data_IF_102980069108
#
_entry.id   IF_102980069108
#
_cell.length_a   1.000
_cell.length_b   1.000
_cell.length_c   1.000
_cell.angle_alpha   90.00
_cell.angle_beta   90.00
_cell.angle_gamma   90.00
#
_symmetry.space_group_name_H-M   'P 1'
#
loop_
_entity.id
_entity.type
_entity.pdbx_description
1 polymer ?
#
# COMPACT_ATOMS: atom_id res chain seq x y z
N UNK A 1 -5.91 2.88 -12.26
CA UNK A 1 -5.84 4.72 -11.64
C UNK A 1 -5.33 5.15 -12.62
N UNK A 2 -6.93 6.85 -12.94
CA UNK A 2 -6.25 7.51 -14.41
C UNK A 2 -5.79 8.80 -13.97
N UNK A 3 -5.47 9.59 -14.79
CA UNK A 3 -5.77 10.99 -14.84
C UNK A 3 -6.63 11.63 -13.94
N UNK A 4 -8.09 11.45 -14.69
CA UNK A 4 -9.35 12.00 -14.14
C UNK A 4 -8.90 11.51 -12.33
N UNK A 5 -8.32 10.22 -11.95
CA UNK A 5 -8.96 9.58 -10.43
C UNK A 5 -8.05 10.64 -9.55
N UNK A 6 -6.34 10.61 -9.97
CA UNK A 6 -5.90 11.50 -9.58
C UNK A 6 -6.85 13.47 -9.55
N UNK A 7 -6.79 13.63 -10.20
CA UNK A 7 -7.74 14.82 -10.16
C UNK A 7 -9.24 14.83 -9.42
N UNK A 8 -9.61 13.57 -9.22
CA UNK A 8 -11.10 13.58 -8.58
C UNK A 8 -9.81 13.86 -6.95
N UNK A 9 -9.22 12.72 -6.73
CA UNK A 9 -9.07 12.97 -5.39
C UNK A 9 -7.72 14.01 -4.63
N UNK A 10 -7.14 14.87 -5.52
CA UNK A 10 -6.59 16.08 -4.83
C UNK A 10 -7.82 17.13 -4.81
N UNK A 11 -9.21 16.83 -5.58
CA UNK A 11 -10.00 17.74 -5.63
C UNK A 11 -11.03 17.42 -3.90
N UNK A 12 -11.22 15.95 -3.48
CA UNK A 12 -11.95 15.67 -2.15
C UNK A 12 -11.44 15.92 -1.46
N UNK A 13 -9.40 15.63 -1.58
CA UNK A 13 -8.94 16.02 -0.06
C UNK A 13 -8.64 17.70 0.18
N UNK A 14 -8.83 18.27 -0.97
CA UNK A 14 -8.64 19.83 -1.15
C UNK A 14 -7.46 20.36 -0.73
N UNK A 15 -6.34 19.51 -0.90
CA UNK A 15 -4.74 19.58 -0.53
C UNK A 15 -4.31 20.62 -1.52
N UNK A 16 -3.76 21.62 -0.98
CA UNK A 16 -2.82 22.61 -1.45
C UNK A 16 -1.83 22.38 -1.89
N UNK A 17 -1.43 23.17 -3.25
CA UNK A 17 0.16 22.95 -3.69
C UNK A 17 1.19 22.25 -3.90
N UNK A 18 -0.18 21.34 -4.48
CA UNK A 18 0.35 20.13 -5.01
C UNK A 18 -0.04 19.87 -6.53
N UNK A 19 0.32 19.70 -7.81
CA UNK A 19 0.00 19.47 -8.75
C UNK A 19 0.40 18.42 -9.52
N UNK A 20 0.00 18.19 -10.38
CA UNK A 20 -0.23 16.92 -11.70
C UNK A 20 0.91 16.92 -12.30
N UNK A 21 1.95 16.14 -12.76
CA UNK A 21 2.86 16.03 -13.51
C UNK A 21 2.36 14.90 -14.47
N UNK A 22 3.11 15.45 -15.29
CA UNK A 22 3.04 14.39 -17.10
C UNK A 22 4.15 13.61 -17.65
N UNK A 23 5.53 14.08 -16.59
CA UNK A 23 6.47 13.85 -16.93
C UNK A 23 7.25 12.39 -16.85
N UNK A 24 6.23 11.14 -17.13
CA UNK A 24 6.23 10.02 -17.50
C UNK A 24 5.50 9.70 -18.22
N UNK A 25 4.55 10.15 -18.79
CA UNK A 25 4.11 9.65 -19.60
C UNK A 25 4.68 9.03 -20.83
N UNK A 26 4.25 7.97 -21.31
CA UNK A 26 4.94 7.18 -22.13
C UNK A 26 6.43 6.19 -21.18
N UNK A 27 6.27 6.36 -20.01
CA UNK A 27 7.00 5.67 -18.90
C UNK A 27 8.46 5.73 -19.58
N UNK A 28 8.63 6.73 -20.07
CA UNK A 28 9.94 7.80 -20.14
C UNK A 28 10.76 8.13 -19.23
N UNK A 29 10.66 7.90 -17.86
CA UNK A 29 11.36 8.55 -16.87
C UNK A 29 11.72 7.03 -15.67
N UNK A 30 10.55 6.44 -15.60
CA UNK A 30 10.44 4.82 -14.72
C UNK A 30 9.27 4.35 -15.05
N UNK A 31 9.84 3.08 -15.20
CA UNK A 31 8.87 2.03 -15.89
C UNK A 31 7.91 1.68 -14.64
N UNK A 32 8.20 1.95 -12.95
CA UNK A 32 7.70 1.40 -12.06
C UNK A 32 7.07 2.63 -11.71
N UNK A 33 6.90 3.74 -12.00
CA UNK A 33 6.03 4.87 -11.70
C UNK A 33 4.93 4.86 -12.51
N UNK A 34 3.92 5.84 -11.89
CA UNK A 34 2.73 5.75 -13.22
C UNK A 34 3.00 6.80 -13.97
N UNK A 35 2.40 7.04 -15.21
CA UNK A 35 2.18 8.14 -16.24
C UNK A 35 1.91 9.57 -15.87
N UNK A 36 0.79 9.28 -14.45
CA UNK A 36 0.81 10.54 -13.90
C UNK A 36 1.24 10.50 -12.27
N UNK A 37 1.81 11.27 -11.95
CA UNK A 37 2.33 11.62 -10.64
C UNK A 37 2.02 13.09 -9.68
N UNK A 38 1.77 12.86 -8.27
CA UNK A 38 1.23 14.56 -7.68
C UNK A 38 2.92 14.56 -7.06
N UNK A 39 3.06 16.06 -7.21
CA UNK A 39 4.60 16.16 -6.81
C UNK A 39 3.89 17.71 -6.38
N UNK A 40 5.13 18.56 -5.23
CA UNK A 40 5.10 19.75 -4.85
C UNK A 40 4.72 20.77 -6.10
N UNK A 41 4.10 22.04 -6.28
CA UNK A 41 3.94 22.98 -7.42
C UNK A 41 5.10 22.99 -7.37
N UNK A 42 5.94 23.75 -6.96
CA UNK A 42 7.45 24.20 -7.03
C UNK A 42 8.23 23.48 -7.77
N UNK A 43 8.06 22.06 -7.79
CA UNK A 43 8.74 20.81 -8.66
C UNK A 43 8.75 20.98 -10.18
N UNK A 44 9.55 21.15 -10.64
CA UNK A 44 9.03 21.22 -12.52
C UNK A 44 9.51 19.90 -12.80
N UNK A 45 9.11 19.46 -13.96
CA UNK A 45 9.53 18.35 -14.69
C UNK A 45 10.84 18.19 -14.82
N UNK A 46 11.99 19.20 -14.84
CA UNK A 46 13.38 18.56 -15.01
C UNK A 46 14.28 18.27 -13.72
N UNK A 47 13.34 19.04 -12.68
CA UNK A 47 13.80 18.22 -11.12
C UNK A 47 13.53 17.46 -10.91
N UNK A 48 12.39 16.63 -11.33
CA UNK A 48 11.71 15.30 -11.58
C UNK A 48 12.80 14.29 -12.68
N UNK A 49 12.92 14.40 -13.55
CA UNK A 49 13.77 13.78 -14.47
C UNK A 49 14.97 13.78 -13.73
N UNK A 50 15.88 14.54 -13.17
CA UNK A 50 17.08 14.48 -12.55
C UNK A 50 17.43 13.85 -11.62
N UNK A 51 16.14 14.07 -10.53
CA UNK A 51 15.68 12.84 -9.13
C UNK A 51 16.12 11.84 -8.81
N UNK A 52 15.03 11.26 -10.23
CA UNK A 52 14.92 9.79 -10.22
C UNK A 52 15.95 8.97 -10.30
N UNK A 53 16.97 9.19 -11.22
CA UNK A 53 18.10 8.57 -11.76
C UNK A 53 18.83 8.27 -10.11
N UNK A 54 18.30 8.89 -8.94
CA UNK A 54 19.34 8.77 -7.79
C UNK A 54 18.40 8.24 -6.43
N UNK A 55 17.28 8.21 -6.73
CA UNK A 55 16.46 6.97 -5.85
C UNK A 55 16.29 5.58 -6.20
N UNK A 56 16.27 4.42 -5.74
CA UNK A 56 15.93 2.93 -5.88
C UNK A 56 14.99 2.77 -6.68
N UNK A 57 15.09 2.42 -7.51
CA UNK A 57 13.60 1.99 -8.78
C UNK A 57 13.04 3.18 -9.15
N UNK A 58 13.94 4.25 -9.23
CA UNK A 58 13.86 5.74 -10.26
C UNK A 58 11.85 6.03 -9.21
N UNK A 59 11.92 5.59 -8.02
CA UNK A 59 11.21 5.81 -6.98
C UNK A 59 11.30 7.49 -5.82
N UNK A 60 11.27 8.41 -6.93
CA UNK A 60 11.00 9.91 -6.13
C UNK A 60 9.93 10.09 -5.33
N UNK A 61 10.10 10.73 -4.69
CA UNK A 61 8.90 11.34 -3.88
C UNK A 61 7.46 11.87 -4.45
N UNK A 62 6.69 10.99 -3.91
CA UNK A 62 5.15 10.98 -4.40
C UNK A 62 4.28 11.22 -3.37
N UNK A 63 2.99 12.51 -3.85
CA UNK A 63 2.14 12.24 -2.83
C UNK A 63 1.35 11.41 -3.03
N UNK A 64 0.20 11.30 -2.41
CA UNK A 64 -0.79 9.61 -2.37
C UNK A 64 -1.86 9.92 -1.55
N UNK A 65 -1.95 11.34 -0.64
CA UNK A 65 -3.35 11.62 0.07
C UNK A 65 -2.35 12.74 1.00
N UNK A 66 -3.64 13.83 1.25
CA UNK A 66 -3.55 14.61 2.09
C UNK A 66 -4.90 15.45 2.62
N UNK A 67 -4.52 16.84 3.28
CA UNK A 67 -5.66 17.23 4.20
C UNK A 67 -5.64 18.64 3.64
N UNK A 68 -6.83 19.24 3.63
CA UNK A 68 -7.40 20.60 3.32
C UNK A 68 -6.48 21.47 3.89
N UNK A 69 -6.19 21.66 4.98
CA UNK A 69 -5.15 21.69 6.03
C UNK A 69 -3.71 22.16 5.48
N UNK A 70 -3.08 21.70 4.43
CA UNK A 70 -1.79 21.03 3.64
C UNK A 70 -1.22 20.05 4.38
N UNK A 71 -1.69 19.23 5.44
CA UNK A 71 -0.29 18.88 5.59
C UNK A 71 -0.56 17.46 4.43
N UNK A 72 0.56 16.57 3.79
CA UNK A 72 0.25 15.51 2.73
C UNK A 72 1.07 14.26 3.24
N UNK A 73 0.18 13.05 2.85
CA UNK A 73 1.22 11.96 3.32
C UNK A 73 1.76 11.37 1.52
N UNK A 74 3.21 11.21 1.93
CA UNK A 74 4.14 10.85 0.73
C UNK A 74 4.75 9.54 0.80
N UNK A 75 4.72 9.22 -0.59
CA UNK A 75 5.91 8.01 -0.44
C UNK A 75 7.05 8.32 -1.57
N UNK A 76 8.24 7.66 -0.27
CA UNK A 76 9.34 7.81 -0.82
C UNK A 76 10.56 6.76 -0.93
N UNK A 77 11.31 6.39 -2.29
CA UNK A 77 12.07 4.88 -1.96
C UNK A 77 13.81 6.16 -1.33
N UNK A 78 14.21 5.10 -0.53
CA UNK A 78 15.84 5.77 -0.74
C UNK A 78 16.29 5.84 -2.21
N UNK A 79 17.46 7.09 -1.39
CA UNK A 79 18.72 7.07 -2.38
C UNK A 79 19.48 5.58 -2.87
N UNK A 80 19.81 5.26 -3.96
CA UNK A 80 20.85 4.35 -4.06
C UNK A 80 21.93 4.42 -3.44
N UNK A 81 22.35 2.75 -2.73
CA UNK A 81 23.31 2.72 -1.89
C UNK A 81 24.93 3.50 -2.45
N UNK A 82 25.00 3.70 -3.84
CA UNK A 82 26.37 4.41 -4.07
C UNK A 82 26.09 6.03 -4.17
N UNK A 83 24.89 6.45 -3.97
CA UNK A 83 25.12 7.97 -3.55
C UNK A 83 24.97 8.04 -1.42
N UNK A 84 26.09 8.69 -1.77
CA UNK A 84 26.85 8.99 -0.18
C UNK A 84 25.81 10.81 0.15
N UNK A 85 25.89 11.59 -1.05
CA UNK A 85 25.58 13.19 -0.48
C UNK A 85 24.13 12.88 -1.08
N UNK A 86 23.53 13.60 0.56
CA UNK A 86 21.92 13.78 0.39
C UNK A 86 21.68 14.89 -0.17
N UNK A 87 22.38 15.42 -0.54
CA UNK A 87 22.11 17.27 -1.09
C UNK A 87 20.74 16.89 -2.00
N UNK A 88 20.34 16.13 -2.62
CA UNK A 88 19.43 15.86 -3.64
C UNK A 88 17.69 15.63 -3.19
N UNK A 89 18.07 14.56 -2.19
CA UNK A 89 16.90 14.16 -1.27
C UNK A 89 16.58 15.41 -0.52
N UNK A 90 17.39 15.98 0.16
CA UNK A 90 17.34 17.58 1.26
C UNK A 90 16.23 18.44 -0.19
N UNK A 91 16.98 18.29 -1.37
CA UNK A 91 16.17 19.25 -2.06
C UNK A 91 14.66 19.25 -2.55
N UNK A 92 14.36 17.77 -2.69
CA UNK A 92 13.14 17.51 -2.58
C UNK A 92 12.41 17.73 -1.67
N UNK A 93 12.95 17.35 -0.35
CA UNK A 93 11.98 17.69 1.37
C UNK A 93 11.99 19.00 0.97
N UNK A 94 13.17 19.69 1.17
CA UNK A 94 12.97 21.23 1.14
C UNK A 94 11.32 21.84 0.28
N UNK A 95 11.09 21.27 -1.26
CA UNK A 95 10.48 21.21 -2.43
C UNK A 95 8.74 20.92 -1.21
N UNK A 96 8.92 19.86 -0.78
CA UNK A 96 7.76 19.03 0.19
C UNK A 96 7.73 20.29 1.35
N UNK A 97 8.76 20.71 2.04
CA UNK A 97 8.12 20.92 3.20
C UNK A 97 7.67 22.83 2.45
N UNK A 98 7.98 23.29 1.35
CA UNK A 98 7.26 24.16 0.88
C UNK A 98 6.01 24.73 0.17
N UNK A 99 5.52 23.07 -0.30
CA UNK A 99 3.86 22.82 -0.06
C UNK A 99 3.22 22.79 1.23
N UNK A 100 3.60 23.12 2.59
CA UNK A 100 2.54 23.28 3.14
C UNK A 100 2.92 24.83 3.50
N UNK A 101 1.38 25.16 4.11
CA UNK A 101 0.93 26.48 3.87
C UNK A 101 2.15 26.99 4.73
N UNK A 102 1.92 26.64 5.92
CA UNK A 102 2.63 27.28 7.12
C UNK A 102 4.52 27.09 6.75
N UNK A 103 5.01 26.06 5.90
CA UNK A 103 6.32 25.61 5.45
C UNK A 103 6.66 24.69 6.50
N UNK A 104 5.70 24.26 7.39
CA UNK A 104 6.44 22.86 8.42
C UNK A 104 7.35 21.96 7.95
N UNK A 105 8.77 21.34 8.47
CA UNK A 105 9.25 19.97 7.61
C UNK A 105 8.25 19.30 8.25
N UNK A 106 8.60 18.23 7.05
CA UNK A 106 8.43 17.31 6.57
C UNK A 106 8.81 15.94 8.21
N UNK A 107 7.56 15.56 8.33
CA UNK A 107 8.21 13.88 9.76
C UNK A 107 8.37 13.03 8.63
N UNK A 108 9.67 12.77 8.57
CA UNK A 108 10.20 11.30 7.92
C UNK A 108 9.73 10.23 8.46
N UNK A 109 9.44 8.97 8.40
CA UNK A 109 8.59 7.51 9.14
C UNK A 109 10.21 6.99 8.20
N UNK A 110 10.75 6.39 8.54
CA UNK A 110 11.67 5.03 8.30
C UNK A 110 10.49 3.65 8.15
N UNK A 111 11.06 2.71 7.61
CA UNK A 111 10.01 1.57 6.73
C UNK A 111 11.26 0.38 6.92
N UNK A 112 12.57 0.95 7.13
CA UNK A 112 13.40 -0.22 6.68
C UNK A 112 13.10 -1.63 7.41
N UNK A 113 12.75 -1.52 8.04
CA UNK A 113 12.45 -2.96 9.35
C UNK A 113 10.62 -3.03 9.44
N UNK A 114 10.59 -4.23 9.28
CA UNK A 114 10.89 -5.50 8.78
C UNK A 114 10.83 -5.68 7.11
N UNK A 115 11.75 -6.47 6.85
CA UNK A 115 12.18 -6.79 5.28
C UNK A 115 11.48 -7.51 4.56
N UNK A 116 11.08 -7.52 3.65
CA UNK A 116 10.42 -8.53 2.71
C UNK A 116 10.82 -9.88 3.37
N UNK A 117 12.34 -9.95 3.37
CA UNK A 117 12.57 -11.75 3.84
C UNK A 117 12.00 -12.23 5.19
N UNK A 118 12.29 -11.10 5.66
CA UNK A 118 11.60 -11.22 7.29
C UNK A 118 10.53 -11.44 7.41
N UNK A 119 9.18 -11.26 6.64
CA UNK A 119 7.91 -11.13 7.26
C UNK A 119 7.63 -12.18 6.25
N UNK A 120 8.07 -12.62 5.05
CA UNK A 120 8.24 -14.22 4.40
C UNK A 120 8.87 -14.99 5.24
N UNK A 121 9.64 -15.25 6.19
CA UNK A 121 10.35 -16.01 7.73
C UNK A 121 8.98 -16.35 8.07
N UNK A 122 8.81 -15.05 8.43
CA UNK A 122 7.75 -15.26 9.63
C UNK A 122 6.38 -15.68 9.33
N UNK A 123 5.83 -15.59 8.16
CA UNK A 123 4.43 -16.35 8.12
C UNK A 123 4.95 -17.45 7.66
N UNK A 124 6.13 -17.77 7.45
CA UNK A 124 6.16 -19.70 7.19
C UNK A 124 6.22 -20.34 8.09
N UNK A 125 6.58 -19.94 9.36
CA UNK A 125 6.65 -20.38 10.76
C UNK A 125 5.10 -20.15 11.23
N UNK A 126 4.65 -19.47 11.23
CA UNK A 126 3.06 -19.13 11.66
C UNK A 126 2.25 -20.33 10.68
N UNK A 127 2.76 -20.26 9.42
CA UNK A 127 1.55 -21.31 8.69
C UNK A 127 1.59 -22.76 9.02
N UNK A 128 3.38 -22.86 9.35
CA UNK A 128 3.58 -24.72 9.56
C UNK A 128 2.84 -24.64 11.62
N UNK A 129 2.83 -23.70 11.79
CA UNK A 129 2.40 -23.61 13.44
C UNK A 129 0.64 -23.99 13.24
N UNK A 130 0.08 -23.03 12.42
CA UNK A 130 -1.32 -23.89 11.94
C UNK A 130 -1.44 -24.76 10.95
N UNK A 131 -0.70 -25.69 10.85
CA UNK A 131 -0.85 -26.57 9.75
C UNK A 131 0.23 -27.70 10.44
N UNK A 132 -0.30 -28.16 11.66
CA UNK A 132 0.68 -29.40 11.97
C UNK A 132 -0.20 -30.95 11.28
N UNK A 133 1.03 -31.29 10.53
CA UNK A 133 1.36 -32.50 9.81
C UNK A 133 -0.05 -33.87 10.21
N UNK A 134 0.40 -33.98 11.64
CA UNK A 134 -0.96 -34.52 12.37
C UNK A 134 -0.98 -34.90 13.88
N UNK A 135 -2.12 -35.40 14.38
CA UNK A 135 -2.58 -35.12 16.07
C UNK A 135 -1.12 -34.91 17.24
N UNK A 136 -0.32 -35.85 16.30
CA UNK A 136 0.61 -36.18 17.84
C UNK A 136 1.74 -34.60 17.59
N UNK A 137 2.00 -34.21 16.61
CA UNK A 137 2.58 -32.61 16.79
C UNK A 137 1.43 -31.96 17.20
N UNK A 138 -0.01 -31.85 16.72
CA UNK A 138 -0.86 -30.98 17.54
C UNK A 138 -1.10 -30.42 18.53
N UNK A 139 -0.62 -31.56 18.98
CA UNK A 139 -0.63 -31.91 20.66
C UNK A 139 0.28 -31.09 21.38
N UNK A 140 1.81 -31.68 20.68
CA UNK A 140 3.05 -31.17 21.24
C UNK A 140 3.08 -29.41 21.20
N UNK A 141 2.41 -29.01 20.19
CA UNK A 141 2.41 -27.80 19.86
C UNK A 141 1.53 -26.52 20.75
N UNK A 142 0.02 -27.10 20.87
CA UNK A 142 -0.82 -26.96 21.77
C UNK A 142 -0.21 -26.03 22.90
N UNK A 143 0.23 -27.16 23.97
CA UNK A 143 0.94 -26.91 25.44
C UNK A 143 1.57 -25.30 25.37
N UNK A 144 2.28 -25.13 23.61
CA UNK A 144 3.18 -24.27 24.02
C UNK A 144 2.76 -23.47 23.25
N UNK A 145 1.65 -23.18 22.17
CA UNK A 145 1.29 -22.33 21.32
C UNK A 145 1.79 -20.76 21.15
N UNK A 146 1.13 -20.11 22.56
CA UNK A 146 1.66 -18.97 22.80
C UNK A 146 2.70 -18.40 22.43
N UNK A 147 3.92 -19.51 22.91
CA UNK A 147 5.56 -18.96 22.96
C UNK A 147 5.79 -19.28 21.53
N UNK A 148 5.32 -20.47 21.02
CA UNK A 148 5.80 -20.57 19.53
C UNK A 148 5.24 -19.43 18.65
N UNK A 149 4.24 -18.94 18.82
CA UNK A 149 3.63 -17.68 17.98
C UNK A 149 4.43 -16.36 17.68
N UNK A 150 4.44 -16.23 19.13
CA UNK A 150 5.23 -15.09 19.90
C UNK A 150 6.44 -15.01 18.68
N UNK A 151 7.30 -16.88 18.68
CA UNK A 151 8.49 -16.26 18.07
C UNK A 151 8.09 -16.82 16.47
N UNK A 152 7.36 -16.73 16.25
CA UNK A 152 7.20 -16.77 14.73
C UNK A 152 7.20 -15.18 14.52
N UNK A 153 6.95 -14.28 15.19
CA UNK A 153 6.85 -12.59 15.12
C UNK A 153 5.63 -11.82 14.18
N UNK A 154 5.20 -12.69 13.87
CA UNK A 154 4.37 -12.64 12.42
C UNK A 154 3.25 -10.86 13.64
N UNK A 155 2.64 -11.18 14.43
CA UNK A 155 1.79 -10.44 15.29
C UNK A 155 2.71 -9.22 15.72
N UNK A 156 4.02 -9.51 16.17
CA UNK A 156 5.01 -8.10 15.98
C UNK A 156 5.30 -7.40 14.87
N UNK A 157 5.02 -7.68 13.90
CA UNK A 157 4.89 -7.28 12.28
C UNK A 157 3.85 -6.43 12.25
N UNK A 158 2.39 -7.01 12.85
CA UNK A 158 1.07 -6.40 12.38
C UNK A 158 1.36 -5.18 13.31
N UNK A 159 1.73 -5.40 14.67
CA UNK A 159 1.70 -4.30 15.51
C UNK A 159 2.84 -3.50 15.36
N UNK A 160 4.01 -3.65 14.51
CA UNK A 160 4.93 -2.25 13.72
C UNK A 160 4.27 -2.03 12.50
N UNK A 161 3.53 -2.25 11.73
CA UNK A 161 2.74 -1.97 10.79
C UNK A 161 1.77 -0.85 11.02
N UNK A 162 0.90 -1.04 12.51
CA UNK A 162 -0.30 -0.59 12.75
C UNK A 162 0.07 0.53 13.91
N UNK A 163 1.53 0.21 14.69
CA UNK A 163 1.99 1.69 14.93
C UNK A 163 2.44 2.55 14.15
N UNK A 164 3.29 2.48 13.24
CA UNK A 164 3.72 3.62 12.39
C UNK A 164 2.85 4.34 11.69
N UNK A 165 1.45 3.48 10.92
CA UNK A 165 0.53 4.22 10.25
C UNK A 165 -0.63 5.06 11.34
N UNK A 166 -0.39 4.21 12.83
CA UNK A 166 -0.81 5.59 14.08
C UNK A 166 -0.13 6.99 14.07
N UNK A 167 1.49 6.32 13.97
CA UNK A 167 2.09 7.33 14.32
C UNK A 167 2.15 8.57 13.10
N UNK A 168 1.99 8.08 11.67
CA UNK A 168 1.80 8.90 10.79
C UNK A 168 0.41 9.51 10.84
N UNK A 169 -1.34 8.98 11.42
CA UNK A 169 -2.05 9.72 11.36
C UNK A 169 -1.70 10.44 12.58
N UNK A 170 -1.29 10.27 13.58
CA UNK A 170 -1.48 11.30 14.21
C UNK A 170 -0.40 12.56 14.01
N UNK A 171 0.68 12.36 13.43
CA UNK A 171 1.61 13.42 12.57
C UNK A 171 0.66 14.54 12.06
N UNK A 172 -0.10 13.71 11.15
CA UNK A 172 -1.24 14.13 10.03
C UNK A 172 -2.42 15.44 10.46
N UNK A 173 -3.05 14.70 11.12
CA UNK A 173 -4.26 14.96 11.56
C UNK A 173 -3.75 16.09 13.25
N UNK A 174 -2.57 15.73 14.06
CA UNK A 174 -3.01 16.38 15.18
C UNK A 174 -2.03 17.55 15.07
N UNK A 175 -0.77 17.30 14.59
CA UNK A 175 0.52 18.12 14.11
C UNK A 175 0.70 18.58 13.25
N UNK A 176 -0.58 18.53 12.24
CA UNK A 176 -0.68 19.44 10.64
C UNK A 176 0.60 19.01 10.18
N UNK A 177 1.71 18.36 10.48
CA UNK A 177 2.74 17.70 9.22
C UNK A 177 2.52 16.91 8.49
N UNK A 178 3.31 17.54 7.46
CA UNK A 178 3.43 16.25 6.15
C UNK A 178 4.19 14.84 6.55
N UNK A 179 3.97 14.24 6.03
CA UNK A 179 4.39 12.69 6.43
C UNK A 179 5.21 12.17 5.30
N UNK A 180 6.71 11.81 5.16
CA UNK A 180 7.12 11.52 4.10
C UNK A 180 7.38 9.55 5.02
N UNK A 181 7.12 8.82 3.95
CA UNK A 181 7.16 7.34 4.07
C UNK A 181 8.52 6.85 3.76
N UNK A 182 9.34 6.26 3.89
CA UNK A 182 11.05 6.08 3.21
C UNK A 182 10.83 4.97 3.60
N UNK A 183 11.28 4.40 2.34
CA UNK A 183 11.84 2.38 2.53
C UNK A 183 12.72 2.44 1.47
N UNK A 184 13.23 1.51 1.85
CA UNK A 184 14.36 1.09 0.40
C UNK A 184 14.57 0.85 -0.80
N UNK A 185 12.84 0.23 -1.38
CA UNK A 185 12.51 0.13 -2.49
C UNK A 185 11.41 1.07 -2.90
N UNK A 186 10.28 1.68 -2.03
CA UNK A 186 9.47 2.14 -1.90
C UNK A 186 8.29 1.38 -2.23
N UNK A 187 7.63 0.29 -2.11
CA UNK A 187 7.22 -0.53 -3.13
C UNK A 187 6.60 -1.68 -2.17
N UNK A 188 6.79 -2.13 -1.09
CA UNK A 188 6.40 -2.70 0.12
C UNK A 188 5.64 -2.57 0.90
N UNK A 189 6.75 -2.21 2.48
CA UNK A 189 5.79 -1.44 3.77
C UNK A 189 5.39 -0.19 3.08
N UNK A 190 5.64 0.20 2.32
CA UNK A 190 5.28 1.98 1.61
C UNK A 190 3.78 1.45 1.22
N UNK A 191 3.14 0.61 0.87
CA UNK A 191 2.25 0.55 0.23
C UNK A 191 1.27 0.19 1.93
N UNK A 192 1.68 -0.67 2.50
CA UNK A 192 1.19 -1.44 3.59
C UNK A 192 0.81 -0.11 4.59
N UNK A 193 1.93 0.78 5.20
CA UNK A 193 1.70 1.84 6.05
C UNK A 193 0.69 2.88 5.47
N UNK A 194 1.13 3.30 4.17
CA UNK A 194 0.69 4.58 3.62
C UNK A 194 -1.20 3.51 3.70
N UNK A 195 -1.76 2.97 3.08
CA UNK A 195 -2.56 2.29 3.13
C UNK A 195 -3.37 2.51 4.14
N UNK A 196 -2.83 1.70 5.47
CA UNK A 196 -3.55 2.15 6.54
C UNK A 196 -3.70 3.42 7.19
N UNK A 197 -2.27 3.71 6.90
CA UNK A 197 -2.79 5.97 7.87
C UNK A 197 -3.94 6.27 6.88
N UNK A 198 -4.27 5.93 5.85
CA UNK A 198 -5.31 6.28 4.96
C UNK A 198 -6.45 5.92 5.73
N UNK A 199 -6.74 4.57 6.03
CA UNK A 199 -7.94 3.85 6.48
C UNK A 199 -8.09 4.66 7.74
N UNK A 200 -7.21 5.18 8.74
CA UNK A 200 -7.42 5.71 9.82
C UNK A 200 -8.05 7.05 9.86
N UNK A 201 -7.46 7.61 9.14
CA UNK A 201 -7.64 9.54 8.82
C UNK A 201 -8.90 9.35 7.95
N UNK A 202 -9.26 8.58 6.92
CA UNK A 202 -10.32 9.10 5.66
C UNK A 202 -11.38 7.88 5.41
N UNK A 203 -12.89 8.69 6.02
CA UNK A 203 -14.07 7.45 6.10
C UNK A 203 -14.49 7.50 4.43
N UNK A 204 -14.15 7.46 3.50
CA UNK A 204 -14.17 7.49 2.37
C UNK A 204 -13.45 6.12 2.04
N UNK A 205 -12.19 5.85 2.40
CA UNK A 205 -11.55 4.31 2.17
C UNK A 205 -11.78 3.19 3.09
N UNK A 206 -13.29 3.52 4.06
CA UNK A 206 -13.55 2.64 4.94
C UNK A 206 -14.85 2.27 4.70
N UNK A 207 -15.28 2.63 3.23
CA UNK A 207 -16.43 2.07 2.57
C UNK A 207 -15.98 0.94 1.49
N UNK A 208 -16.79 0.25 1.31
CA UNK A 208 -16.25 -0.79 0.11
C UNK A 208 -15.59 -0.73 -1.06
N UNK A 209 -16.18 0.90 -2.02
CA UNK A 209 -15.81 1.10 -3.00
C UNK A 209 -14.52 2.04 -2.72
N UNK A 210 -14.27 2.90 -1.52
CA UNK A 210 -13.32 3.67 -1.21
C UNK A 210 -11.97 2.67 -0.94
N UNK A 211 -12.23 1.32 -0.47
CA UNK A 211 -11.58 -0.05 -0.09
C UNK A 211 -10.43 0.24 -1.37
N UNK A 212 -11.54 -0.46 -2.36
CA UNK A 212 -10.92 -1.17 -3.37
C UNK A 212 -10.36 0.11 -4.00
N UNK A 213 -10.98 1.19 -4.32
CA UNK A 213 -10.15 2.76 -4.93
C UNK A 213 -8.77 2.50 -4.08
N UNK A 214 -8.68 2.16 -2.98
CA UNK A 214 -7.29 2.27 -1.83
C UNK A 214 -6.17 1.60 -2.44
N UNK A 215 -6.53 0.08 -2.52
CA UNK A 215 -5.98 -0.76 -3.21
C UNK A 215 -5.68 -0.87 -4.99
N UNK A 216 -6.35 -0.49 -5.56
CA UNK A 216 -6.15 0.00 -6.32
C UNK A 216 -5.13 1.10 -6.88
N UNK A 217 -5.09 1.78 -6.23
CA UNK A 217 -4.11 3.17 -6.42
C UNK A 217 -2.79 2.87 -5.66
N UNK A 218 -2.97 2.49 -4.19
CA UNK A 218 -1.90 2.47 -3.53
C UNK A 218 -0.96 1.03 -3.87
N UNK A 219 -1.55 0.00 -4.31
CA UNK A 219 -1.21 -1.09 -4.28
C UNK A 219 -0.31 -1.61 -5.88
N UNK A 220 -1.63 -1.50 -6.29
CA UNK A 220 -1.98 -1.84 -8.23
C UNK A 220 -1.39 -0.84 -8.93
N UNK A 221 -1.85 0.25 -9.02
CA UNK A 221 -0.98 1.76 -9.59
C UNK A 221 -0.13 2.19 -9.68
N UNK A 222 0.24 2.08 -7.97
CA UNK A 222 2.14 2.77 -7.36
C UNK A 222 2.67 1.31 -7.80
N UNK A 223 2.89 0.60 -8.43
CA UNK A 223 3.30 -0.38 -8.56
C UNK A 223 4.06 -1.87 -7.33
N UNK A 224 3.18 -2.22 -6.17
CA UNK A 224 3.70 -3.20 -5.80
C UNK A 224 3.90 -4.33 -6.68
N UNK A 225 5.07 -4.82 -6.53
CA UNK A 225 5.04 -6.25 -7.37
C UNK A 225 4.44 -7.67 -7.03
N UNK A 226 3.07 -7.83 -7.24
CA UNK A 226 2.08 -8.41 -6.68
C UNK A 226 2.69 -9.80 -7.01
N UNK A 227 3.14 -10.36 -8.58
CA UNK A 227 3.36 -11.25 -9.46
C UNK A 227 4.91 -12.06 -8.67
N UNK A 228 5.76 -11.02 -8.34
CA UNK A 228 6.78 -11.47 -7.68
C UNK A 228 7.08 -11.50 -6.40
N UNK A 229 6.13 -11.33 -5.33
CA UNK A 229 5.76 -11.11 -4.15
C UNK A 229 4.73 -12.41 -3.64
N UNK A 230 3.92 -12.80 -4.23
CA UNK A 230 2.76 -13.66 -4.54
C UNK A 230 3.52 -15.19 -5.37
N UNK A 231 4.96 -15.01 -6.04
CA UNK A 231 5.19 -15.70 -6.19
C UNK A 231 4.39 -16.75 -7.27
N UNK A 232 3.45 -15.56 -8.35
CA UNK A 232 3.00 -16.59 -9.76
C UNK A 232 3.79 -16.98 -10.32
N UNK A 233 4.66 -16.55 -10.87
CA UNK A 233 5.70 -16.85 -11.61
C UNK A 233 7.22 -17.19 -10.40
N UNK A 234 7.21 -18.52 -10.92
CA UNK A 234 8.33 -19.06 -9.75
C UNK A 234 9.97 -18.92 -10.23
N UNK A 235 10.81 -17.83 -9.48
CA UNK A 235 11.77 -17.28 -9.91
C UNK A 235 12.85 -17.17 -8.20
N UNK A 236 13.55 -18.14 -8.48
CA UNK A 236 14.57 -18.48 -7.26
C UNK A 236 15.25 -17.46 -6.57
N UNK A 237 15.63 -16.35 -7.50
CA UNK A 237 16.05 -14.59 -7.22
C UNK A 237 15.17 -13.85 -6.46
N UNK A 238 13.91 -13.95 -6.71
CA UNK A 238 12.94 -12.81 -6.60
C UNK A 238 12.25 -13.49 -5.19
N UNK A 239 12.63 -12.31 -4.46
CA UNK A 239 11.94 -12.69 -2.61
C UNK A 239 10.27 -12.66 -2.80
N UNK A 240 9.66 -13.82 -2.55
CA UNK A 240 8.44 -14.08 -2.02
C UNK A 240 8.37 -12.89 -0.84
N UNK A 241 7.05 -12.38 -0.28
CA UNK A 241 6.32 -12.13 0.81
C UNK A 241 5.18 -11.52 0.16
N UNK A 242 4.41 -12.01 1.91
CA UNK A 242 3.09 -12.06 2.07
C UNK A 242 2.80 -10.59 2.54
N UNK A 243 3.07 -9.71 1.90
CA UNK A 243 2.93 -8.21 2.38
C UNK A 243 1.28 -7.65 2.51
N UNK A 244 0.76 -8.07 1.04
CA UNK A 244 -0.53 -7.99 0.89
C UNK A 244 -1.37 -8.44 1.88
N UNK A 245 -1.14 -9.92 2.37
CA UNK A 245 -1.97 -10.61 3.66
C UNK A 245 -1.70 -9.98 5.04
N UNK A 246 0.10 -9.05 5.39
CA UNK A 246 -0.04 -8.48 5.96
C UNK A 246 -0.52 -7.12 6.56
N UNK A 247 -0.77 -7.41 5.17
CA UNK A 247 -1.62 -5.76 5.55
C UNK A 247 -3.54 -5.80 5.79
N UNK A 248 -3.69 -6.85 4.87
CA UNK A 248 -5.44 -7.24 5.28
C UNK A 248 -5.42 -8.10 6.52
N UNK A 249 -4.37 -8.49 7.37
CA UNK A 249 -4.46 -8.97 8.53
C UNK A 249 -4.65 -7.62 10.08
N UNK A 250 -3.91 -6.58 9.34
CA UNK A 250 -3.89 -5.30 10.01
C UNK A 250 -5.35 -4.65 9.93
N UNK A 251 -5.51 -4.88 8.58
CA UNK A 251 -7.13 -4.35 8.30
C UNK A 251 -7.96 -4.96 9.27
N UNK A 252 -7.98 -6.47 9.77
CA UNK A 252 -8.39 -7.02 10.27
C UNK A 252 -8.69 -6.81 11.82
N UNK A 253 -7.35 -6.44 12.18
CA UNK A 253 -7.39 -5.88 13.38
C UNK A 253 -7.22 -4.74 13.77
N UNK A 254 -8.05 -3.64 12.66
CA UNK A 254 -8.83 -2.54 12.70
C UNK A 254 -10.09 -2.62 12.86
N UNK A 255 -10.77 -3.44 11.83
CA UNK A 255 -12.40 -3.92 12.07
C UNK A 255 -12.80 -4.81 13.38
N UNK A 256 -11.96 -5.48 13.70
CA UNK A 256 -11.79 -6.18 15.65
C UNK A 256 -12.33 -4.67 16.61
N UNK A 257 -11.32 -3.65 16.21
CA UNK A 257 -10.79 -2.67 17.23
C UNK A 257 -12.38 -1.73 17.52
N UNK A 258 -12.72 -1.92 16.08
CA UNK A 258 -13.76 -0.49 15.18
C UNK A 258 -14.84 -1.21 14.59
N UNK A 259 -16.15 -1.89 15.09
CA UNK A 259 -16.91 -2.94 14.35
C UNK A 259 -17.69 -2.34 13.53
N UNK A 260 -17.76 -0.86 13.64
CA UNK A 260 -19.12 -0.38 12.67
C UNK A 260 -18.41 0.44 12.18
N UNK A 261 -16.82 0.57 11.96
CA UNK A 261 -16.38 2.11 11.24
C UNK A 261 -15.99 1.49 9.92
N UNK A 262 -16.18 0.41 9.37
CA UNK A 262 -15.79 -0.58 8.01
C UNK A 262 -17.06 -0.93 7.92
N UNK A 263 -17.02 -0.37 6.12
CA UNK A 263 -18.81 -1.38 5.69
C UNK A 263 -18.01 -2.66 4.90
N UNK A 264 -16.36 -3.09 4.78
CA UNK A 264 -15.63 -4.46 4.34
C UNK A 264 -15.72 -5.49 5.58
N UNK A 265 -16.35 -6.83 5.74
CA UNK A 265 -16.05 -7.78 6.55
C UNK A 265 -15.06 -8.18 5.85
N UNK A 266 -15.05 -9.68 7.60
CA UNK A 266 -14.27 -10.06 7.76
C UNK A 266 -13.83 -11.16 6.05
N UNK A 267 -15.39 -11.68 5.64
CA UNK A 267 -15.24 -12.61 4.46
C UNK A 267 -14.78 -11.88 2.92
N UNK A 268 -14.75 -10.32 3.18
CA UNK A 268 -14.37 -9.49 1.76
C UNK A 268 -12.92 -9.64 2.31
N UNK A 269 -12.84 -9.85 3.40
CA UNK A 269 -11.13 -9.68 3.10
C UNK A 269 -10.29 -10.98 2.61
N UNK A 270 -10.66 -12.32 3.18
CA UNK A 270 -10.37 -13.23 3.40
C UNK A 270 -10.21 -13.71 1.60
N UNK A 271 -11.71 -13.52 0.88
CA UNK A 271 -12.46 -13.27 -0.26
C UNK A 271 -11.16 -13.03 -1.03
N UNK A 272 -10.96 -11.61 -0.72
CA UNK A 272 -9.40 -11.03 -1.45
C UNK A 272 -8.22 -11.31 -1.51
N UNK A 273 -8.04 -11.95 -0.13
CA UNK A 273 -6.62 -12.72 -0.20
C UNK A 273 -6.71 -13.96 -1.43
N UNK A 274 -7.60 -14.73 -1.29
CA UNK A 274 -7.64 -15.90 -2.14
C UNK A 274 -7.29 -15.48 -3.61
N UNK A 275 -8.57 -14.31 -3.86
CA UNK A 275 -8.27 -13.56 -5.44
C UNK A 275 -7.05 -12.94 -5.94
N UNK A 276 -6.22 -12.84 -4.83
CA UNK A 276 -4.64 -12.38 -5.15
C UNK A 276 -3.98 -13.49 -5.80
N UNK A 277 -4.55 -14.85 -5.51
CA UNK A 277 -3.84 -15.70 -5.84
C UNK A 277 -4.53 -16.88 -7.13
N UNK A 278 -5.52 -16.15 -7.59
CA UNK A 278 -6.23 -16.17 -8.88
C UNK A 278 -5.49 -15.55 -10.58
N UNK A 279 -5.36 -15.78 -10.85
CA UNK A 279 -4.58 -15.61 -12.07
C UNK A 279 -5.78 -15.45 -13.39
N UNK A 280 -6.65 -15.42 -12.82
CA UNK A 280 -8.09 -15.19 -14.25
C UNK A 280 -8.44 -13.30 -13.88
N UNK A 281 -8.55 -12.83 -12.93
CA UNK A 281 -7.91 -11.74 -12.53
C UNK A 281 -6.92 -11.02 -13.11
N UNK A 282 -6.71 -9.51 -13.62
CA UNK A 282 -6.23 -8.85 -13.78
C UNK A 282 -5.43 -7.94 -12.76
N UNK A 283 -5.72 -7.79 -11.91
CA UNK A 283 -5.95 -6.50 -10.87
C UNK A 283 -4.85 -6.77 -9.86
N UNK A 284 -4.63 -8.59 -9.68
CA UNK A 284 -3.23 -8.71 -8.77
C UNK A 284 -1.82 -9.63 -9.59
N UNK A 285 -2.07 -9.52 -11.43
CA UNK A 285 -1.24 -10.34 -11.99
C UNK A 285 -0.20 -9.49 -12.43
N UNK A 286 0.07 -8.06 -12.16
CA UNK A 286 1.07 -7.74 -12.77
C UNK A 286 2.52 -6.61 -11.59
N UNK A 287 3.37 -6.59 -12.23
CA UNK A 287 4.54 -6.36 -10.94
C UNK A 287 4.02 -4.69 -11.02
N UNK A 288 3.58 -4.14 -12.01
CA UNK A 288 3.33 -2.60 -12.36
C UNK A 288 2.22 -1.95 -13.38
N UNK A 289 1.98 -0.81 -13.27
CA UNK A 289 1.10 -0.60 -14.23
C UNK A 289 1.52 -0.44 -15.76
N UNK A 290 3.09 -0.43 -15.58
CA UNK A 290 3.35 -0.58 -17.21
C UNK A 290 3.69 -2.23 -17.97
N UNK A 291 3.62 -2.85 -17.09
CA UNK A 291 3.76 -4.38 -17.60
C UNK A 291 2.63 -5.14 -17.96
N UNK A 292 1.16 -4.10 -17.20
CA UNK A 292 -0.02 -4.30 -17.66
C UNK A 292 -0.22 -3.75 -18.76
N UNK A 293 0.06 -2.29 -19.30
CA UNK A 293 -0.39 -1.94 -20.33
C UNK A 293 0.67 -2.88 -21.53
N UNK A 294 1.56 -2.92 -21.46
CA UNK A 294 2.63 -3.62 -22.03
C UNK A 294 1.26 -5.19 -22.83
N UNK A 295 0.99 -5.55 -21.90
CA UNK A 295 0.22 -7.28 -22.09
C UNK A 295 -1.23 -7.01 -23.16
N UNK A 296 -1.64 -5.45 -22.10
CA UNK A 296 -2.77 -4.97 -22.72
C UNK A 296 -2.85 -4.62 -24.15
N UNK A 297 -1.96 -4.08 -24.60
CA UNK A 297 -1.69 -3.65 -25.99
C UNK A 297 -0.99 -4.43 -26.90
N UNK A 298 -0.28 -5.10 -26.47
CA UNK A 298 0.52 -6.50 -27.31
C UNK A 298 1.81 -5.57 -27.15
N UNK A 299 2.93 -6.46 -26.96
CA UNK A 299 4.37 -5.95 -27.81
C UNK A 299 4.57 -5.90 -29.16
N UNK A 300 3.73 -5.46 -30.20
CA UNK A 300 3.80 -5.78 -31.78
C UNK A 300 3.73 -6.81 -32.71
N UNK A 301 2.15 -6.81 -33.48
CA UNK A 301 2.03 -7.80 -33.85
C UNK A 301 1.99 -9.36 -34.17
N UNK A 302 2.23 -9.97 -32.95
CA UNK A 302 2.58 -11.21 -32.74
C UNK A 302 1.22 -11.96 -31.72
N UNK A 303 0.75 -11.50 -30.97
CA UNK A 303 -0.45 -11.88 -30.50
C UNK A 303 -1.75 -11.12 -29.74
N UNK A 304 -2.94 -11.45 -30.16
CA UNK A 304 -4.04 -10.55 -29.58
C UNK A 304 -3.89 -9.91 -28.22
N UNK A 305 -4.11 -8.44 -28.39
CA UNK A 305 -4.58 -7.88 -26.53
C UNK A 305 -5.13 -9.29 -25.68
N UNK A 306 -4.64 -9.12 -24.26
CA UNK A 306 -5.09 -9.75 -23.48
C UNK A 306 -6.15 -8.98 -22.61
N UNK A 307 -7.16 -9.83 -22.62
CA UNK A 307 -8.38 -9.42 -22.33
C UNK A 307 -8.60 -9.05 -20.87
N UNK A 308 -8.17 -8.18 -20.12
CA UNK A 308 -7.77 -8.14 -19.34
C UNK A 308 -9.39 -7.69 -17.77
N UNK A 309 -9.70 -8.50 -16.75
CA UNK A 309 -10.93 -8.81 -16.15
C UNK A 309 -10.64 -8.29 -14.97
N UNK A 310 -11.41 -6.85 -14.34
CA UNK A 310 -11.03 -6.66 -12.63
C UNK A 310 -11.52 -7.65 -11.77
N UNK A 311 -10.53 -7.73 -10.89
CA UNK A 311 -11.70 -8.27 -9.65
C UNK A 311 -12.17 -8.26 -8.82
N UNK A 312 -12.97 -7.11 -9.15
CA UNK A 312 -13.79 -5.71 -8.89
C UNK A 312 -15.02 -6.12 -9.13
N UNK A 313 -15.01 -6.76 -10.34
CA UNK A 313 -16.65 -7.61 -10.75
C UNK A 313 -16.43 -8.74 -9.74
N UNK A 314 -16.96 -8.62 -8.80
CA UNK A 314 -17.30 -9.92 -7.85
C UNK A 314 -18.17 -11.03 -8.42
N UNK A 315 -19.51 -10.23 -9.76
CA UNK A 315 -20.36 -10.98 -10.02
C UNK A 315 -20.08 -12.11 -10.76
N UNK A 316 -19.13 -12.12 -11.48
CA UNK A 316 -17.90 -13.08 -12.29
C UNK A 316 -17.95 -13.79 -11.61
N UNK A 317 -17.31 -14.22 -10.16
CA UNK A 317 -16.93 -14.80 -9.01
C UNK A 317 -18.32 -15.37 -8.06
N UNK A 318 -18.95 -14.80 -7.90
CA UNK A 318 -20.04 -15.01 -6.81
C UNK A 318 -21.16 -14.52 -7.06
N UNK A 319 -22.22 -15.60 -6.39
CA UNK A 319 -23.73 -14.89 -6.41
C UNK A 319 -24.16 -13.55 -5.63
N UNK A 320 -25.27 -13.26 -5.73
CA UNK A 320 -25.64 -11.89 -5.13
C UNK A 320 -25.94 -12.29 -3.77
N UNK A 321 -25.93 -13.59 -3.09
CA UNK A 321 -26.55 -13.94 -2.01
C UNK A 321 -25.22 -14.05 -0.68
N UNK A 322 -23.77 -14.76 -1.68
CA UNK A 322 -22.17 -14.46 -1.51
C UNK A 322 -21.84 -13.01 -1.08
N UNK A 323 -21.79 -12.14 -2.05
CA UNK A 323 -21.79 -10.70 -2.57
C UNK A 323 -22.40 -10.11 -1.40
N UNK A 324 -23.32 -10.76 -0.46
CA UNK A 324 -23.84 -10.17 0.44
C UNK A 324 -23.23 -10.13 1.85
N UNK A 325 -22.18 -11.03 1.73
CA UNK A 325 -21.69 -11.46 3.15
C UNK A 325 -19.84 -10.59 3.33
N UNK A 326 -20.25 -9.62 2.31
CA UNK A 326 -19.03 -8.57 1.80
C UNK A 326 -19.32 -7.43 2.04
N UNK A 327 -20.59 -7.68 3.03
CA UNK A 327 -20.96 -6.03 3.74
C UNK A 327 -20.94 -5.98 5.40
N UNK A 328 -20.11 -6.06 6.19
CA UNK A 328 -20.27 -5.82 7.45
C UNK A 328 -21.71 -5.16 7.64
N UNK A 329 -22.59 -6.01 8.56
CA UNK A 329 -23.81 -5.27 9.01
C UNK A 329 -23.82 -4.18 10.00
N UNK A 330 -22.66 -4.49 11.16
CA UNK A 330 -22.56 -3.10 11.88
C UNK A 330 -22.26 -2.03 11.15
N UNK A 331 -22.04 -1.45 9.74
CA UNK A 331 -21.55 -0.86 9.40
C UNK A 331 -22.24 0.34 9.58
N UNK A 332 -21.89 1.15 10.34
CA UNK A 332 -22.63 2.95 11.03
C UNK A 332 -21.84 4.14 9.74
N UNK A 333 -22.31 4.53 8.59
CA UNK A 333 -22.12 5.31 7.65
C UNK A 333 -21.74 6.77 8.45
N UNK A 334 -22.08 7.13 9.95
CA UNK A 334 -21.94 8.12 10.31
C UNK A 334 -20.76 8.27 11.02
N UNK A 335 -20.42 7.47 10.97
CA UNK A 335 -19.24 7.04 11.92
C UNK A 335 -17.81 7.43 11.13
N UNK A 336 -17.73 9.46 11.27
CA UNK A 336 -16.09 10.11 10.27
C UNK A 336 -15.52 10.09 10.86
N UNK A 337 -14.73 10.11 12.19
CA UNK A 337 -14.14 9.90 13.38
C UNK A 337 -12.51 9.84 12.65
N UNK A 338 -11.38 10.02 13.11
CA UNK A 338 -10.09 9.36 12.87
C UNK A 338 -9.79 8.34 14.02
N UNK A 339 -9.45 7.42 13.40
CA UNK A 339 -9.23 6.10 14.44
C UNK A 339 -8.17 6.04 15.67
N UNK A 340 -8.35 5.32 16.71
CA UNK A 340 -7.15 5.83 17.71
C UNK A 340 -6.91 4.35 17.67
N UNK A 341 -5.80 3.27 16.92
CA UNK A 341 -5.83 1.79 17.18
C UNK A 341 -5.71 1.81 18.22
N UNK A 342 -5.10 1.20 19.18
CA UNK A 342 -4.26 0.21 19.99
C UNK A 342 -3.15 -0.91 19.56
N UNK A 343 -2.13 -0.51 19.56
CA UNK A 343 -1.05 -1.46 18.65
C UNK A 343 -0.13 -2.01 19.23
N UNK A 344 -0.28 -2.23 20.96
CA UNK A 344 0.47 -3.27 21.70
C UNK A 344 -0.10 -4.78 21.41
N UNK A 345 1.57 -5.44 21.87
CA UNK A 345 1.06 -7.02 21.93
C UNK A 345 0.32 -6.98 23.36
N UNK A 346 -0.42 -7.66 23.64
CA UNK A 346 -0.94 -8.19 24.86
C UNK A 346 -0.43 -8.80 25.46
#
# INVERSE_FOLDING_TARGET
>A
QTRLDWEKEIKRTKCQNWRISHVNVNYQVSPLLLETIIVPQSVTDNIIKEAVEKFRNRCCPIWVWGTSKGAALVRMADLLPTITDRTEENKLLEHIRKSHPEKRAPYIIDLSLPTPKDINTSYLKLRELCTPENTRVFKSQDFKFYGLLDSTKWLSYVSVCLTKAKEAAEQISICESTVVLQEGNGQDLNCVVSSLTQLILDPFFRTKFGFQSLIQKDWVALGHPFANRLGHILCKEIEQSPLFLLFLDCVWQLLQQFPTAFQVSETYLTTLWDSAHISVFDTFLFNCQHQRLMAEFGSGNSHPPLVLRSVWDWREQFSERDIGLFCNPLFDDSYKAVLKPHTGLA
#
